data_IF_287345689896
#
_entry.id   IF_287345689896
#
_cell.length_a   1.000
_cell.length_b   1.000
_cell.length_c   1.000
_cell.angle_alpha   90.00
_cell.angle_beta   90.00
_cell.angle_gamma   90.00
#
_symmetry.space_group_name_H-M   'P 1'
#
loop_
_entity.id
_entity.type
_entity.pdbx_description
1 polymer ?
#
# COMPACT_ATOMS: atom_id res chain seq x y z
N UNK A 1 -49.67 11.12 -7.63
CA UNK A 1 -49.26 11.40 -6.38
C UNK A 1 -48.45 10.39 -5.97
N UNK A 2 -47.04 10.61 -5.55
CA UNK A 2 -45.92 9.52 -5.51
C UNK A 2 -46.02 9.23 -3.67
N UNK A 3 -45.74 7.89 -3.64
CA UNK A 3 -46.09 7.19 -2.40
C UNK A 3 -45.13 7.71 -1.22
N UNK A 4 -45.57 8.55 -0.28
CA UNK A 4 -44.95 9.22 0.53
C UNK A 4 -43.82 8.44 1.56
N UNK A 5 -44.33 7.54 1.86
CA UNK A 5 -43.08 6.19 2.54
C UNK A 5 -42.15 5.70 1.74
N UNK A 6 -41.54 6.03 0.27
CA UNK A 6 -40.83 5.51 -0.61
C UNK A 6 -39.86 6.78 -0.38
N UNK A 7 -40.66 7.67 -1.08
CA UNK A 7 -39.67 9.04 -0.57
C UNK A 7 -38.33 9.44 0.63
N UNK A 8 -39.45 8.65 1.86
CA UNK A 8 -38.76 8.74 3.49
C UNK A 8 -37.67 7.94 3.06
N UNK A 9 -37.76 6.82 2.90
CA UNK A 9 -36.94 5.58 2.59
C UNK A 9 -35.49 6.19 1.79
N UNK A 10 -35.89 6.53 0.74
CA UNK A 10 -34.58 7.01 -0.29
C UNK A 10 -34.13 7.92 0.56
N UNK A 11 -34.17 9.11 1.15
CA UNK A 11 -33.95 10.01 1.90
C UNK A 11 -33.48 9.83 2.57
N UNK A 12 -33.76 8.56 3.85
CA UNK A 12 -33.15 8.15 5.27
C UNK A 12 -31.97 6.76 4.55
N UNK A 13 -31.70 6.55 3.08
CA UNK A 13 -31.03 6.06 2.63
C UNK A 13 -29.36 6.77 2.06
N UNK A 14 -30.51 7.68 1.49
CA UNK A 14 -29.09 9.05 0.86
C UNK A 14 -28.14 9.45 2.12
N UNK A 15 -28.65 9.47 3.58
CA UNK A 15 -28.32 10.60 4.60
C UNK A 15 -27.11 9.72 5.49
N UNK A 16 -27.89 7.97 5.06
CA UNK A 16 -27.07 6.96 5.81
C UNK A 16 -25.68 6.71 5.09
N UNK A 17 -25.81 7.09 3.40
CA UNK A 17 -24.75 6.72 2.67
C UNK A 17 -23.46 8.21 3.20
N UNK A 18 -24.74 9.19 3.25
CA UNK A 18 -23.33 10.35 4.05
C UNK A 18 -22.91 10.33 4.74
N UNK A 19 -23.37 9.58 5.88
CA UNK A 19 -22.88 9.42 7.07
C UNK A 19 -22.47 8.44 7.53
N UNK A 20 -21.37 7.23 6.28
CA UNK A 20 -20.73 6.64 6.36
C UNK A 20 -19.17 7.07 7.09
N UNK A 21 -17.96 6.96 8.22
CA UNK A 21 -16.89 7.54 7.51
C UNK A 21 -16.19 7.23 6.19
N UNK A 22 -16.36 8.27 5.54
CA UNK A 22 -16.07 7.74 4.24
C UNK A 22 -14.29 8.13 4.13
N UNK A 23 -13.37 7.06 4.01
CA UNK A 23 -12.02 7.41 4.37
C UNK A 23 -11.65 7.65 3.04
N UNK A 24 -12.39 8.11 1.93
CA UNK A 24 -12.56 8.72 0.68
C UNK A 24 -12.96 10.22 0.84
N UNK A 25 -11.45 11.13 1.23
CA UNK A 25 -11.81 12.69 1.22
C UNK A 25 -10.99 13.45 0.50
N UNK A 26 -10.71 13.17 -0.58
CA UNK A 26 -10.12 13.75 -1.28
C UNK A 26 -9.42 12.39 -2.58
N UNK A 27 -10.22 11.75 -3.32
CA UNK A 27 -9.40 11.29 -4.49
C UNK A 27 -10.38 9.74 -4.68
N UNK A 28 -10.06 8.86 -5.88
CA UNK A 28 -10.55 8.11 -6.14
C UNK A 28 -9.84 6.55 -5.00
N UNK A 29 -11.17 5.51 -4.83
CA UNK A 29 -10.37 4.93 -3.31
C UNK A 29 -9.29 4.07 -4.03
N UNK A 30 -9.00 3.70 -5.35
CA UNK A 30 -8.77 2.74 -5.85
C UNK A 30 -6.94 3.26 -5.54
N UNK A 31 -6.97 4.84 -6.03
CA UNK A 31 -5.87 5.36 -5.51
C UNK A 31 -5.16 5.87 -4.81
N UNK A 32 -6.19 5.95 -3.49
CA UNK A 32 -5.72 5.85 -2.40
C UNK A 32 -4.96 4.98 -1.79
N UNK A 33 -5.84 3.64 -2.34
CA UNK A 33 -5.20 2.11 -1.89
C UNK A 33 -3.93 2.15 -2.56
N UNK A 34 -3.79 2.81 -3.60
CA UNK A 34 -2.73 2.38 -3.95
C UNK A 34 -1.27 2.95 -4.10
N UNK A 35 -1.67 4.87 -3.22
CA UNK A 35 -0.58 5.34 -2.76
C UNK A 35 -0.48 4.54 -1.41
N UNK A 36 -1.68 3.73 -0.70
CA UNK A 36 -1.01 3.62 0.53
C UNK A 36 0.10 2.40 0.58
N UNK A 37 -0.28 1.40 -0.97
CA UNK A 37 1.10 0.26 -0.82
C UNK A 37 2.09 1.24 -1.11
N UNK A 38 2.44 2.14 -1.65
CA UNK A 38 3.67 2.89 -2.52
C UNK A 38 4.18 3.66 -1.06
N UNK A 39 3.11 4.10 -0.05
CA UNK A 39 3.53 4.56 1.35
C UNK A 39 4.19 3.54 1.79
N UNK A 40 3.96 2.12 1.89
CA UNK A 40 4.38 1.08 2.51
C UNK A 40 5.50 0.54 2.12
N UNK A 41 5.74 0.18 0.39
CA UNK A 41 6.75 0.17 0.07
C UNK A 41 8.17 1.44 0.18
N UNK A 42 7.53 2.73 0.41
CA UNK A 42 8.87 3.54 0.71
C UNK A 42 9.07 3.61 2.17
N UNK A 43 8.41 3.24 2.96
CA UNK A 43 9.02 2.76 4.32
C UNK A 43 9.51 1.90 4.66
N UNK A 44 9.59 0.46 3.86
CA UNK A 44 10.55 -0.79 3.86
C UNK A 44 11.74 -0.02 3.30
N UNK A 45 11.82 0.50 2.25
CA UNK A 45 12.88 1.13 1.93
C UNK A 45 13.92 1.57 2.63
N UNK A 46 13.37 2.62 3.85
CA UNK A 46 13.76 3.11 4.43
C UNK A 46 14.14 2.42 6.00
N UNK A 47 14.24 0.96 5.96
CA UNK A 47 13.93 0.14 7.39
C UNK A 47 15.28 -0.32 6.19
N UNK A 48 15.26 -1.20 5.16
CA UNK A 48 16.35 -1.62 4.77
C UNK A 48 17.93 -0.92 4.55
N UNK A 49 17.36 0.37 4.68
CA UNK A 49 18.53 1.21 4.52
C UNK A 49 19.28 1.22 6.26
N UNK A 50 18.37 1.41 6.87
CA UNK A 50 18.79 1.61 8.78
C UNK A 50 19.24 0.61 8.73
N UNK A 51 19.09 -0.51 9.14
CA UNK A 51 19.31 -2.12 9.24
C UNK A 51 20.58 -1.98 8.37
N UNK A 52 21.20 -1.47 7.57
CA UNK A 52 22.13 -2.16 7.09
C UNK A 52 23.92 -1.25 7.60
N UNK A 53 22.76 -0.54 8.30
CA UNK A 53 23.81 0.54 9.43
C UNK A 53 24.36 -0.22 10.95
N UNK A 54 23.34 -0.73 11.33
CA UNK A 54 23.55 -2.41 12.44
C UNK A 54 24.34 -2.65 11.96
N UNK A 55 24.18 -3.49 11.43
CA UNK A 55 25.27 -4.87 10.98
C UNK A 55 26.97 -4.41 11.19
N UNK A 56 27.26 -3.04 11.24
CA UNK A 56 28.29 -2.35 10.59
C UNK A 56 28.84 -1.72 11.84
N UNK A 57 28.12 -1.88 13.42
CA UNK A 57 28.64 -0.90 14.37
C UNK A 57 28.82 -2.06 15.71
N UNK A 58 29.21 -2.98 15.64
CA UNK A 58 28.99 -3.63 16.72
C UNK A 58 30.58 -3.76 17.18
N UNK A 59 31.00 -2.83 17.21
CA UNK A 59 32.76 -3.52 18.29
C UNK A 59 32.82 -3.33 19.23
N UNK A 60 33.18 -4.42 19.90
CA UNK A 60 33.31 -4.92 21.41
C UNK A 60 34.82 -5.17 21.88
N UNK A 61 35.96 -4.62 21.45
CA UNK A 61 36.92 -4.05 21.81
C UNK A 61 38.13 -4.63 21.58
N UNK A 62 39.51 -4.63 21.85
CA UNK A 62 40.59 -4.87 21.54
C UNK A 62 41.29 -6.01 22.15
N UNK A 63 40.85 -6.86 22.83
CA UNK A 63 41.30 -7.76 23.38
C UNK A 63 40.99 -8.96 22.30
N UNK A 64 41.56 -10.29 22.83
CA UNK A 64 41.47 -11.51 21.57
C UNK A 64 40.16 -12.38 21.54
N UNK A 65 39.44 -11.96 22.77
CA UNK A 65 38.10 -12.34 23.22
C UNK A 65 36.50 -11.36 22.35
N UNK A 66 37.40 -9.98 22.98
CA UNK A 66 36.33 -9.10 22.30
C UNK A 66 36.50 -8.69 20.75
N UNK A 67 37.49 -9.22 19.97
CA UNK A 67 37.98 -9.22 18.45
C UNK A 67 36.91 -10.59 18.16
N UNK A 68 37.38 -11.62 18.56
CA UNK A 68 36.28 -12.54 18.34
C UNK A 68 35.03 -12.97 18.58
N UNK A 69 34.31 -12.06 19.67
CA UNK A 69 33.55 -11.98 19.48
C UNK A 69 32.59 -10.80 18.19
N UNK A 70 33.42 -9.93 18.39
CA UNK A 70 33.10 -9.01 17.38
C UNK A 70 32.89 -9.47 15.99
N UNK A 71 33.81 -10.50 15.71
CA UNK A 71 33.64 -11.32 14.21
C UNK A 71 32.75 -12.34 14.37
N UNK A 72 32.27 -12.62 15.56
CA UNK A 72 31.18 -13.90 15.08
C UNK A 72 29.92 -13.14 15.29
N UNK A 73 29.83 -11.83 15.82
CA UNK A 73 28.92 -11.30 15.98
C UNK A 73 28.35 -10.88 14.46
N UNK A 74 29.25 -9.66 13.79
CA UNK A 74 30.01 -9.76 12.87
C UNK A 74 29.18 -10.80 11.92
N UNK A 75 29.43 -11.83 12.02
CA UNK A 75 28.58 -12.97 10.43
C UNK A 75 27.00 -13.32 10.92
N UNK A 76 27.25 -13.34 12.10
CA UNK A 76 25.87 -14.07 12.84
C UNK A 76 24.64 -12.54 11.99
N UNK A 77 24.99 -11.25 12.53
CA UNK A 77 24.19 -10.31 12.08
C UNK A 77 24.31 -10.25 10.30
N UNK A 78 25.24 -10.25 9.97
CA UNK A 78 25.20 -10.13 8.37
C UNK A 78 24.60 -10.89 7.99
N UNK A 79 24.58 -12.33 8.44
CA UNK A 79 23.53 -13.56 8.01
C UNK A 79 22.49 -13.42 7.91
N UNK A 80 21.80 -12.92 9.03
CA UNK A 80 20.34 -12.91 9.61
C UNK A 80 19.82 -11.34 9.23
N UNK A 81 20.92 -9.99 8.83
CA UNK A 81 20.53 -8.90 7.90
C UNK A 81 20.25 -9.59 6.83
N UNK A 82 21.14 -9.86 5.79
CA UNK A 82 20.65 -9.91 4.42
C UNK A 82 19.21 -10.87 4.25
N UNK A 83 19.33 -12.01 5.12
CA UNK A 83 18.04 -12.76 5.26
C UNK A 83 16.41 -11.67 5.67
N UNK A 84 16.66 -11.06 6.12
CA UNK A 84 15.55 -9.74 6.48
C UNK A 84 15.87 -8.98 5.23
N UNK A 85 16.78 -8.41 5.16
CA UNK A 85 16.96 -7.69 3.89
C UNK A 85 15.97 -8.31 2.25
N UNK A 86 16.74 -9.10 2.14
CA UNK A 86 15.62 -10.02 1.34
C UNK A 86 14.05 -9.98 1.05
N UNK A 87 13.88 -10.18 2.32
CA UNK A 87 12.34 -10.98 2.61
C UNK A 87 12.03 -9.32 2.35
N UNK A 88 12.46 -7.74 2.88
CA UNK A 88 11.91 -6.84 2.77
C UNK A 88 12.32 -6.19 1.15
N UNK A 89 12.96 -6.57 0.97
CA UNK A 89 12.98 -6.32 -0.63
C UNK A 89 11.62 -6.88 -1.66
N UNK A 90 11.71 -8.42 -0.89
CA UNK A 90 10.18 -9.21 -1.73
C UNK A 90 9.41 -8.38 -1.60
N UNK A 91 9.03 -7.89 -0.35
CA UNK A 91 7.82 -7.10 0.38
C UNK A 91 7.53 -5.95 -0.60
N UNK A 92 8.57 -5.34 -0.29
CA UNK A 92 8.82 -3.90 -1.68
C UNK A 92 8.12 -4.20 -2.77
N UNK A 93 8.51 -5.39 -3.84
CA UNK A 93 8.20 -5.71 -4.98
C UNK A 93 6.45 -6.14 -5.00
N UNK A 94 6.64 -6.61 -4.10
CA UNK A 94 4.52 -7.02 -4.16
C UNK A 94 4.00 -5.79 -4.00
N UNK A 95 4.32 -4.81 -3.10
CA UNK A 95 3.46 -4.05 -2.62
C UNK A 95 3.61 -2.26 -3.87
N UNK A 96 4.78 -2.59 -4.80
CA UNK A 96 4.95 -2.03 -6.13
C UNK A 96 3.84 -2.54 -6.65
N UNK A 97 4.03 -3.82 -7.29
CA UNK A 97 3.51 -4.20 -7.75
C UNK A 97 1.93 -4.53 -7.87
N UNK A 98 1.34 -4.56 -6.09
CA UNK A 98 -0.25 -3.85 -6.54
C UNK A 98 -0.64 -2.53 -6.26
N UNK A 99 0.13 -2.22 -6.18
CA UNK A 99 0.17 -0.52 -6.21
C UNK A 99 -0.29 -0.18 -8.12
N UNK A 100 0.78 -0.72 -8.59
CA UNK A 100 0.49 -0.81 -10.09
C UNK A 100 -0.99 -1.60 -10.90
N UNK A 101 -1.08 -3.04 -10.04
CA UNK A 101 -2.52 -3.49 -10.83
C UNK A 101 -3.66 -3.05 -10.27
N UNK A 102 -4.25 -2.06 -8.80
CA UNK A 102 -4.86 -1.02 -8.37
C UNK A 102 -5.30 -0.47 -9.37
N UNK A 103 -3.73 0.29 -10.10
CA UNK A 103 -4.34 1.86 -11.28
C UNK A 103 -4.49 1.46 -12.52
N UNK A 104 -3.96 -0.06 -12.44
CA UNK A 104 -4.88 -0.32 -14.09
C UNK A 104 -6.52 -1.17 -14.12
N UNK A 105 -6.59 -1.48 -12.45
CA UNK A 105 -7.99 -1.72 -12.54
C UNK A 105 -8.80 -0.07 -12.58
N UNK A 106 -8.36 0.72 -11.90
CA UNK A 106 -8.86 2.36 -11.88
C UNK A 106 -9.36 2.85 -13.44
N UNK A 107 -7.97 2.14 -14.03
CA UNK A 107 -7.77 3.10 -15.55
C UNK A 107 -8.81 1.81 -16.20
N UNK A 108 -8.97 0.64 -16.35
CA UNK A 108 -9.84 -0.16 -17.04
C UNK A 108 -11.37 -0.14 -16.92
N UNK A 109 -11.63 0.47 -15.39
CA UNK A 109 -12.67 0.51 -14.96
C UNK A 109 -13.50 2.02 -15.72
N UNK A 110 -12.77 3.19 -15.39
CA UNK A 110 -12.94 4.56 -16.01
C UNK A 110 -12.85 4.39 -18.05
N UNK A 111 -12.61 3.21 -18.24
CA UNK A 111 -12.50 3.23 -20.12
C UNK A 111 -13.60 2.65 -20.36
N UNK A 112 -14.19 1.56 -19.18
CA UNK A 112 -15.56 0.89 -19.64
C UNK A 112 -16.51 1.66 -19.40
N UNK A 113 -16.65 2.52 -18.56
CA UNK A 113 -17.76 3.34 -17.78
C UNK A 113 -17.70 4.35 -19.27
N UNK A 114 -16.71 4.71 -19.65
CA UNK A 114 -16.81 5.73 -21.27
C UNK A 114 -17.65 5.02 -21.94
N UNK A 115 -17.02 4.15 -22.12
CA UNK A 115 -17.49 3.18 -23.27
C UNK A 115 -19.29 3.01 -23.50
N UNK A 116 -19.72 2.48 -21.69
CA UNK A 116 -20.96 2.34 -21.82
C UNK A 116 -22.25 3.79 -22.09
N UNK A 117 -20.96 4.61 -21.27
CA UNK A 117 -21.62 6.44 -21.55
C UNK A 117 -21.85 6.53 -23.08
N UNK A 118 -20.88 6.06 -24.05
CA UNK A 118 -21.14 6.25 -24.97
C UNK A 118 -22.17 5.67 -25.72
N UNK A 119 -22.19 4.18 -25.36
CA UNK A 119 -23.27 3.33 -25.98
C UNK A 119 -24.44 3.75 -25.59
N UNK A 120 -24.64 4.23 -24.29
CA UNK A 120 -25.97 5.04 -23.97
C UNK A 120 -26.21 5.93 -24.59
N UNK A 121 -25.96 6.98 -25.42
CA UNK A 121 -25.88 7.97 -25.90
C UNK A 121 -26.83 7.31 -27.56
N UNK A 122 -26.08 6.56 -27.71
CA UNK A 122 -26.70 5.93 -29.48
C UNK A 122 -27.86 5.25 -29.09
N UNK A 123 -28.52 4.88 -28.00
CA UNK A 123 -29.86 4.26 -27.53
C UNK A 123 -30.67 5.19 -27.74
N UNK A 124 -31.29 6.03 -28.57
CA UNK A 124 -32.16 6.98 -28.23
C UNK A 124 -33.18 5.90 -29.81
N UNK A 125 -34.50 5.57 -29.12
CA UNK A 125 -35.07 5.45 -29.70
C UNK A 125 -36.91 6.27 -29.16
#
# INVERSE_FOLDING_TARGET
MGNPDADKIRQEAEQRIADRPNMVLEGDPIEELAKSHDRHAARLKVIVRSLSEVGRTNYLGDTVEGRAATFNIGVAVHDHEQSVVQNFNREIAEAEMIAAALRQIAKDLGDTELENAEGIGLVRW
#
